data_IF_510398909083
#
_entry.id   IF_510398909083
#
_cell.length_a   1.000
_cell.length_b   1.000
_cell.length_c   1.000
_cell.angle_alpha   90.00
_cell.angle_beta   90.00
_cell.angle_gamma   90.00
#
_symmetry.space_group_name_H-M   'P 1'
#
loop_
_entity.id
_entity.type
_entity.pdbx_description
1 polymer ?
#
# COMPACT_ATOMS: atom_id res chain seq x y z
N UNK A 1 -1.17 -18.04 8.49
CA UNK A 1 -1.08 -17.86 9.76
C UNK A 1 -2.23 -16.32 10.10
N UNK A 2 -2.71 -15.52 9.37
CA UNK A 2 -3.51 -14.57 9.38
C UNK A 2 -4.76 -14.68 9.03
N UNK A 3 -4.95 -15.88 8.09
CA UNK A 3 -6.08 -16.12 8.26
C UNK A 3 -7.09 -17.01 9.37
N UNK A 4 -6.06 -17.69 9.91
CA UNK A 4 -6.29 -18.41 11.03
C UNK A 4 -6.37 -18.12 12.36
N UNK A 5 -5.38 -16.45 12.46
CA UNK A 5 -5.64 -15.56 13.53
C UNK A 5 -7.35 -15.18 13.42
N UNK A 6 -7.67 -14.42 12.39
CA UNK A 6 -8.89 -13.93 11.83
C UNK A 6 -10.11 -14.56 12.18
N UNK A 7 -9.84 -15.86 12.38
CA UNK A 7 -11.28 -17.04 12.50
C UNK A 7 -10.99 -17.01 14.02
N UNK A 8 -9.82 -17.41 14.47
CA UNK A 8 -9.94 -17.42 16.09
C UNK A 8 -10.46 -16.16 16.66
N UNK A 9 -10.15 -15.01 16.20
CA UNK A 9 -10.62 -13.75 16.83
C UNK A 9 -11.79 -13.25 16.01
N UNK A 10 -12.53 -13.64 15.56
CA UNK A 10 -13.68 -13.55 14.53
C UNK A 10 -13.80 -12.23 13.94
N UNK A 11 -12.44 -11.98 13.24
CA UNK A 11 -12.02 -10.82 12.19
C UNK A 11 -12.84 -10.71 11.13
N UNK A 12 -13.29 -10.22 10.37
CA UNK A 12 -13.85 -10.13 9.04
C UNK A 12 -12.70 -10.68 8.15
N UNK A 13 -12.89 -11.70 7.15
CA UNK A 13 -12.07 -12.43 6.39
C UNK A 13 -12.54 -12.36 5.35
N UNK A 14 -12.42 -12.15 4.05
CA UNK A 14 -13.05 -11.98 2.85
C UNK A 14 -12.16 -12.24 1.42
N UNK A 15 -12.27 -13.54 1.45
CA UNK A 15 -11.71 -14.65 0.22
C UNK A 15 -11.98 -14.59 -1.09
N UNK A 16 -12.08 -13.50 -1.85
CA UNK A 16 -12.58 -13.06 -3.13
C UNK A 16 -11.83 -13.77 -4.05
N UNK A 17 -10.20 -13.64 -4.20
CA UNK A 17 -9.12 -14.07 -4.56
C UNK A 17 -9.21 -12.33 -5.57
N UNK A 18 -7.77 -12.58 -6.39
CA UNK A 18 -7.51 -11.48 -6.96
C UNK A 18 -6.74 -11.82 -8.41
N UNK A 19 -7.20 -10.66 -9.64
CA UNK A 19 -7.04 -10.96 -10.52
C UNK A 19 -6.17 -9.88 -11.02
N UNK A 20 -5.05 -10.18 -11.38
CA UNK A 20 -3.85 -9.30 -11.68
C UNK A 20 -4.05 -9.55 -13.25
N UNK A 21 -4.25 -8.05 -13.91
CA UNK A 21 -4.69 -8.64 -15.68
C UNK A 21 -3.37 -7.51 -16.09
N UNK A 22 -3.14 -8.06 -17.40
CA UNK A 22 -2.29 -7.57 -18.23
C UNK A 22 -3.52 -6.93 -18.98
N UNK A 23 -3.15 -5.51 -20.02
CA UNK A 23 -3.75 -4.53 -20.84
C UNK A 23 -2.99 -5.42 -22.44
N UNK A 24 -2.20 -5.36 -22.13
CA UNK A 24 -1.28 -5.87 -23.53
C UNK A 24 -0.49 -7.12 -23.47
N UNK A 25 0.20 -7.38 -24.71
CA UNK A 25 1.11 -8.79 -24.73
C UNK A 25 2.67 -8.62 -23.87
N UNK A 26 2.83 -7.44 -23.77
CA UNK A 26 4.57 -6.90 -22.90
C UNK A 26 3.67 -7.10 -21.23
N UNK A 27 2.38 -6.47 -21.11
CA UNK A 27 2.30 -6.65 -19.53
C UNK A 27 1.78 -8.16 -19.32
N UNK A 28 1.43 -9.16 -19.88
CA UNK A 28 1.45 -10.70 -19.81
C UNK A 28 2.57 -11.34 -19.98
N UNK A 29 3.81 -10.64 -20.38
CA UNK A 29 4.76 -11.51 -19.65
C UNK A 29 5.55 -11.20 -18.64
N UNK A 30 4.93 -10.07 -17.59
CA UNK A 30 4.94 -9.74 -16.07
C UNK A 30 4.20 -10.74 -15.61
N UNK A 31 3.18 -10.76 -16.10
CA UNK A 31 2.35 -12.37 -15.73
C UNK A 31 3.00 -13.32 -15.53
N UNK A 32 3.45 -13.75 -16.40
CA UNK A 32 4.45 -15.05 -16.41
C UNK A 32 5.50 -15.01 -15.49
N UNK A 33 6.24 -13.76 -15.42
CA UNK A 33 7.05 -13.74 -13.79
C UNK A 33 6.70 -14.05 -12.65
N UNK A 34 5.66 -13.44 -12.67
CA UNK A 34 4.40 -13.42 -11.40
C UNK A 34 3.90 -15.14 -11.41
N UNK A 35 4.04 -15.55 -12.25
CA UNK A 35 3.63 -17.08 -11.92
C UNK A 35 5.00 -17.75 -11.12
N UNK A 36 5.95 -17.27 -11.89
CA UNK A 36 7.30 -17.85 -11.59
C UNK A 36 7.55 -17.73 -9.88
N UNK A 37 7.95 -16.61 -9.60
CA UNK A 37 7.55 -16.12 -8.66
C UNK A 37 6.87 -16.41 -7.35
N UNK A 38 5.35 -16.37 -7.29
CA UNK A 38 4.45 -17.20 -6.74
C UNK A 38 4.45 -18.55 -6.64
N UNK A 39 5.00 -19.59 -7.44
CA UNK A 39 5.46 -21.08 -7.50
C UNK A 39 6.71 -20.91 -6.17
N UNK A 40 7.79 -20.15 -6.53
CA UNK A 40 8.41 -19.74 -5.59
C UNK A 40 8.26 -19.83 -4.34
N UNK A 41 7.53 -18.71 -4.15
CA UNK A 41 6.53 -18.69 -2.75
C UNK A 41 5.57 -19.67 -2.04
N UNK A 42 5.56 -20.62 -3.14
CA UNK A 42 4.83 -22.35 -2.33
C UNK A 42 3.58 -22.00 -2.72
N UNK A 43 2.95 -21.35 -3.88
CA UNK A 43 1.90 -21.08 -4.37
C UNK A 43 1.44 -22.63 -5.13
N UNK A 44 0.42 -23.39 -5.14
CA UNK A 44 0.45 -24.45 -6.11
C UNK A 44 -0.49 -23.57 -7.52
N UNK A 45 0.23 -24.35 -8.31
CA UNK A 45 -0.91 -24.34 -9.92
C UNK A 45 -2.57 -24.67 -9.71
N UNK A 46 -3.14 -24.85 -8.73
CA UNK A 46 -4.55 -24.76 -8.34
C UNK A 46 -4.70 -23.57 -7.56
N UNK A 47 -3.90 -23.11 -6.84
CA UNK A 47 -4.17 -21.33 -6.37
C UNK A 47 -3.85 -20.15 -7.13
N UNK A 48 -2.92 -20.58 -7.93
CA UNK A 48 -2.76 -19.59 -8.80
C UNK A 48 -2.23 -19.45 -10.07
N UNK A 49 -3.28 -19.02 -11.30
CA UNK A 49 -3.27 -19.52 -12.75
C UNK A 49 -3.75 -18.57 -13.56
N UNK A 50 -2.79 -18.48 -14.95
CA UNK A 50 -2.70 -17.33 -15.88
C UNK A 50 -4.39 -17.99 -16.92
N UNK A 51 -5.26 -16.64 -17.16
CA UNK A 51 -6.36 -17.12 -17.56
C UNK A 51 -6.37 -16.22 -18.66
N UNK A 52 -6.48 -16.60 -20.01
CA UNK A 52 -6.50 -15.64 -21.31
C UNK A 52 -8.12 -15.14 -20.84
N UNK A 53 -8.29 -14.20 -21.79
CA UNK A 53 -9.23 -13.00 -21.99
C UNK A 53 -10.47 -13.76 -21.66
N UNK A 54 -11.09 -15.07 -22.36
CA UNK A 54 -12.33 -15.55 -22.63
C UNK A 54 -12.64 -16.28 -21.38
N UNK A 55 -10.96 -16.42 -20.69
CA UNK A 55 -11.39 -17.06 -19.48
C UNK A 55 -11.71 -16.24 -18.12
N UNK A 56 -10.82 -14.81 -18.49
CA UNK A 56 -11.37 -13.98 -17.39
C UNK A 56 -12.53 -13.11 -17.94
N UNK A 57 -13.45 -13.45 -18.86
CA UNK A 57 -14.84 -12.55 -19.27
C UNK A 57 -15.86 -13.31 -18.56
N UNK A 58 -15.05 -14.93 -18.22
CA UNK A 58 -16.19 -15.82 -17.97
C UNK A 58 -16.23 -15.87 -16.26
N UNK A 59 -15.25 -15.42 -15.69
CA UNK A 59 -15.24 -15.34 -14.34
C UNK A 59 -15.91 -13.85 -13.89
N UNK A 60 -15.42 -12.90 -14.69
CA UNK A 60 -15.83 -11.57 -14.98
C UNK A 60 -16.47 -10.74 -15.85
N UNK A 61 -17.39 -10.99 -16.46
CA UNK A 61 -18.07 -10.29 -17.09
C UNK A 61 -17.95 -8.63 -17.78
N UNK A 62 -17.65 -8.40 -16.80
CA UNK A 62 -17.34 -6.75 -16.65
C UNK A 62 -15.83 -6.21 -16.92
N UNK A 63 -15.07 -7.32 -16.57
CA UNK A 63 -13.67 -6.95 -17.11
C UNK A 63 -13.14 -6.87 -18.25
N UNK A 64 -12.44 -6.19 -18.56
CA UNK A 64 -12.07 -5.95 -20.02
C UNK A 64 -10.49 -6.18 -20.19
N UNK A 65 -9.55 -7.14 -20.39
CA UNK A 65 -8.28 -7.31 -20.49
C UNK A 65 -7.36 -7.89 -21.89
N UNK A 66 -6.36 -7.77 -21.81
CA UNK A 66 -5.67 -9.13 -22.49
C UNK A 66 -5.77 -10.52 -21.79
N UNK A 67 -4.95 -10.77 -20.80
CA UNK A 67 -5.14 -11.90 -20.28
C UNK A 67 -4.76 -11.11 -18.54
N UNK A 68 -4.55 -12.06 -17.37
CA UNK A 68 -4.92 -12.17 -15.86
C UNK A 68 -4.22 -13.61 -15.20
N UNK A 69 -3.93 -13.15 -14.17
CA UNK A 69 -2.96 -14.17 -13.46
C UNK A 69 -3.89 -14.06 -12.43
N UNK A 70 -4.72 -15.29 -11.90
CA UNK A 70 -5.70 -15.35 -11.20
C UNK A 70 -5.13 -15.91 -9.33
N UNK A 71 -4.82 -15.26 -8.35
CA UNK A 71 -4.74 -16.40 -7.33
C UNK A 71 -5.86 -16.05 -6.41
N UNK A 72 -6.37 -17.38 -6.21
CA UNK A 72 -7.20 -18.07 -4.84
C UNK A 72 -7.24 -17.70 -3.25
N UNK A 73 -6.05 -17.44 -3.18
CA UNK A 73 -5.55 -17.47 -1.59
C UNK A 73 -5.85 -15.79 -1.43
N UNK A 74 -5.61 -15.25 -2.43
CA UNK A 74 -5.98 -13.73 -1.12
C UNK A 74 -6.76 -12.79 -1.01
N UNK A 75 -7.01 -11.98 -0.44
CA UNK A 75 -8.56 -11.14 0.38
C UNK A 75 -8.31 -10.49 0.97
N UNK A 76 -9.51 -9.93 1.68
CA UNK A 76 -9.34 -8.67 2.22
C UNK A 76 -9.81 -8.79 3.89
N UNK A 77 -9.04 -8.01 4.53
CA UNK A 77 -9.18 -7.94 6.01
C UNK A 77 -9.29 -6.95 7.09
N UNK A 78 -9.48 -6.48 7.97
CA UNK A 78 -9.49 -5.37 8.83
C UNK A 78 -7.99 -5.73 9.67
N UNK A 79 -7.12 -4.94 9.15
CA UNK A 79 -5.88 -5.28 9.45
C UNK A 79 -5.47 -4.24 11.20
N UNK A 80 -6.33 -3.16 11.29
CA UNK A 80 -6.34 -2.56 12.74
C UNK A 80 -7.01 -3.86 13.87
N UNK A 81 -8.31 -4.29 13.41
CA UNK A 81 -8.42 -5.16 13.86
C UNK A 81 -7.29 -6.59 14.24
N UNK A 82 -6.95 -7.10 13.17
CA UNK A 82 -5.36 -7.73 13.16
C UNK A 82 -4.31 -7.32 14.13
N UNK A 83 -3.96 -6.33 14.32
CA UNK A 83 -2.84 -5.75 15.09
C UNK A 83 -3.25 -5.42 16.26
N UNK A 84 -4.68 -5.38 16.76
CA UNK A 84 -5.44 -5.38 18.05
C UNK A 84 -5.12 -6.53 18.16
N UNK A 85 -5.14 -7.91 17.66
CA UNK A 85 -5.30 -9.28 18.46
C UNK A 85 -3.90 -9.97 18.19
N UNK A 86 -3.17 -9.29 17.31
CA UNK A 86 -1.44 -9.36 17.58
C UNK A 86 -1.06 -9.24 18.83
N UNK A 87 -1.19 -7.51 19.01
CA UNK A 87 -1.03 -6.86 20.31
C UNK A 87 -1.49 -8.07 21.52
N UNK A 88 -2.72 -8.14 21.64
CA UNK A 88 -2.99 -8.95 22.97
C UNK A 88 -1.91 -10.25 22.95
N UNK A 89 -2.10 -10.99 21.91
CA UNK A 89 -1.20 -12.37 21.70
C UNK A 89 -0.14 -12.02 22.33
N UNK A 90 0.94 -10.82 22.10
CA UNK A 90 2.13 -10.49 22.47
C UNK A 90 1.94 -9.79 24.07
N UNK A 91 0.91 -9.63 24.88
CA UNK A 91 1.08 -9.22 26.25
C UNK A 91 0.83 -10.58 26.84
N UNK A 92 0.22 -11.64 26.33
CA UNK A 92 0.01 -12.83 26.79
C UNK A 92 1.36 -13.43 27.08
N UNK A 93 2.50 -13.24 26.67
CA UNK A 93 3.72 -13.79 26.54
C UNK A 93 4.60 -12.47 27.14
N UNK A 94 4.28 -11.65 27.94
CA UNK A 94 4.79 -11.22 28.30
C UNK A 94 5.36 -9.70 28.12
N UNK A 95 4.80 -9.24 26.50
CA UNK A 95 5.40 -8.10 26.09
C UNK A 95 4.74 -6.63 26.44
N UNK A 96 5.57 -6.13 27.05
CA UNK A 96 5.40 -4.35 27.20
C UNK A 96 4.81 -3.57 26.25
N UNK A 97 4.01 -2.82 26.34
CA UNK A 97 3.98 -2.03 25.31
C UNK A 97 3.82 -0.57 25.67
N UNK A 98 4.77 0.46 24.92
CA UNK A 98 4.63 1.71 25.19
C UNK A 98 4.01 2.63 24.45
N UNK A 99 2.98 3.32 24.57
CA UNK A 99 2.23 3.70 23.84
C UNK A 99 2.15 5.20 23.86
N UNK A 100 2.46 6.23 23.09
CA UNK A 100 2.85 7.79 22.83
C UNK A 100 4.25 8.39 23.04
N UNK A 101 5.35 7.49 22.85
CA UNK A 101 6.35 7.66 22.95
C UNK A 101 7.16 7.72 22.08
N UNK A 102 7.74 8.97 21.65
CA UNK A 102 8.22 9.46 20.23
C UNK A 102 10.02 9.26 20.10
N UNK A 103 10.63 8.28 19.43
CA UNK A 103 11.68 7.91 19.66
C UNK A 103 12.95 9.26 19.37
N UNK A 104 13.13 9.99 19.80
CA UNK A 104 14.18 10.86 19.95
C UNK A 104 15.47 10.52 19.79
N UNK A 105 15.78 10.15 20.48
CA UNK A 105 17.27 9.35 20.15
C UNK A 105 17.69 8.28 20.34
N UNK A 106 19.09 7.39 19.94
CA UNK A 106 19.64 6.37 20.02
C UNK A 106 21.09 6.16 20.68
N UNK A 107 21.15 6.00 21.48
CA UNK A 107 22.70 5.63 22.02
C UNK A 107 22.93 4.11 21.99
N UNK A 108 24.14 3.55 21.44
CA UNK A 108 24.39 2.49 21.20
C UNK A 108 25.96 1.92 21.83
N UNK A 109 25.82 0.81 22.49
CA UNK A 109 27.18 0.39 23.32
C UNK A 109 27.13 -0.90 22.66
N UNK A 110 28.47 -1.72 23.00
CA UNK A 110 29.10 -2.72 23.04
C UNK A 110 27.93 -3.79 24.02
N UNK A 111 26.98 -3.09 25.24
CA UNK A 111 26.46 -4.62 25.76
C UNK A 111 25.51 -3.72 25.41
N UNK A 112 24.46 -2.71 25.37
CA UNK A 112 23.15 -2.14 24.96
C UNK A 112 22.81 -1.37 24.31
N UNK A 113 21.28 -1.04 23.46
CA UNK A 113 21.27 0.15 22.87
C UNK A 113 20.38 0.99 23.96
N UNK A 114 20.16 2.15 24.12
CA UNK A 114 19.99 2.89 24.85
C UNK A 114 18.50 3.56 23.69
N UNK A 115 17.25 3.56 23.92
CA UNK A 115 16.38 4.38 23.40
C UNK A 115 15.93 5.92 24.01
N UNK A 116 15.91 6.87 23.72
CA UNK A 116 15.67 8.09 24.49
C UNK A 116 14.14 8.49 23.67
N UNK A 117 13.52 8.93 24.31
CA UNK A 117 11.84 9.62 23.82
C UNK A 117 12.04 11.04 23.99
N UNK A 118 11.12 11.66 23.39
CA UNK A 118 10.89 13.11 23.32
C UNK A 118 10.48 13.23 24.67
N UNK A 119 9.95 13.01 25.73
CA UNK A 119 9.83 13.25 26.70
C UNK A 119 11.32 13.08 28.26
N UNK A 120 12.40 12.87 27.09
CA UNK A 120 13.77 12.58 28.05
C UNK A 120 13.41 11.28 29.06
N UNK A 121 12.84 10.54 29.09
CA UNK A 121 12.76 9.19 29.31
C UNK A 121 13.97 8.05 28.86
N UNK A 122 14.14 7.00 28.76
CA UNK A 122 14.79 6.11 28.23
C UNK A 122 14.35 4.74 28.47
N UNK A 123 14.92 3.77 27.53
CA UNK A 123 14.94 2.00 27.75
C UNK A 123 15.80 1.58 27.48
N UNK A 124 16.64 0.96 28.30
CA UNK A 124 17.65 0.04 27.48
C UNK A 124 16.99 -1.51 27.05
N UNK A 125 17.68 -1.85 26.53
CA UNK A 125 17.56 -3.18 26.02
C UNK A 125 19.26 -3.60 25.83
N UNK A 126 19.30 -4.98 25.53
CA UNK A 126 20.79 -5.40 24.66
C UNK A 126 20.14 -5.51 23.24
N UNK A 127 18.66 -5.31 22.74
CA UNK A 127 18.71 -5.33 21.19
C UNK A 127 17.76 -4.61 20.63
N UNK A 128 17.58 -3.49 19.78
CA UNK A 128 16.55 -3.05 19.12
C UNK A 128 16.46 -3.41 18.03
N UNK A 129 15.17 -3.52 17.45
CA UNK A 129 14.56 -3.82 15.96
C UNK A 129 13.84 -2.66 15.55
N UNK A 130 13.94 -2.12 14.57
CA UNK A 130 13.64 -1.01 14.00
C UNK A 130 12.43 -1.95 12.90
N UNK A 131 11.38 -1.18 13.53
CA UNK A 131 9.81 -1.89 12.56
C UNK A 131 8.89 -0.52 12.64
N UNK A 132 9.38 0.80 12.46
CA UNK A 132 8.80 1.59 12.92
C UNK A 132 7.86 2.28 11.27
N UNK A 133 7.65 1.64 10.45
CA UNK A 133 6.91 1.66 8.79
C UNK A 133 7.60 2.79 8.24
N UNK A 134 6.42 3.76 7.79
CA UNK A 134 7.44 4.85 7.61
C UNK A 134 8.02 6.04 8.12
N UNK A 135 8.43 5.75 9.18
CA UNK A 135 9.62 6.53 10.12
C UNK A 135 10.48 5.22 9.97
N UNK A 136 10.82 4.55 9.68
CA UNK A 136 11.92 3.45 9.69
C UNK A 136 13.66 4.12 9.06
N UNK A 137 13.11 4.89 8.18
CA UNK A 137 14.86 5.65 7.66
C UNK A 137 15.04 7.00 8.69
N UNK A 138 14.14 7.30 9.44
CA UNK A 138 14.75 8.40 10.32
C UNK A 138 14.83 8.02 11.36
N UNK A 139 14.30 6.82 11.70
CA UNK A 139 15.31 6.24 13.11
C UNK A 139 16.57 5.35 12.46
N UNK A 140 16.77 4.43 11.33
CA UNK A 140 17.98 4.20 11.04
C UNK A 140 18.78 5.34 11.28
N UNK A 141 19.37 6.48 10.69
CA UNK A 141 19.65 7.56 10.77
C UNK A 141 19.89 7.58 11.84
N UNK A 142 19.21 8.30 13.15
CA UNK A 142 19.61 8.02 14.23
C UNK A 142 21.01 7.18 14.93
N UNK A 143 21.05 5.72 14.09
CA UNK A 143 21.86 4.63 14.40
C UNK A 143 23.09 5.33 13.55
N UNK A 144 22.81 6.66 12.97
CA UNK A 144 24.15 6.76 11.80
C UNK A 144 23.98 5.52 10.65
N UNK A 145 22.88 4.99 10.38
CA UNK A 145 22.88 4.33 9.07
C UNK A 145 21.88 5.41 7.97
N UNK A 146 22.20 4.33 6.30
CA UNK A 146 21.23 5.27 5.79
C UNK A 146 21.31 6.63 5.35
N UNK A 147 22.29 7.43 5.83
CA UNK A 147 22.30 9.39 5.97
C UNK A 147 22.31 9.04 4.46
N UNK A 148 23.10 8.84 3.01
CA UNK A 148 22.24 9.09 1.86
C UNK A 148 21.47 8.97 1.36
N UNK A 149 20.40 7.94 2.15
CA UNK A 149 19.11 7.81 1.48
C UNK A 149 18.01 9.26 1.87
N UNK A 150 17.27 9.45 0.90
CA UNK A 150 15.94 9.90 1.27
C UNK A 150 14.50 8.92 0.98
N UNK A 151 13.61 9.23 2.01
CA UNK A 151 12.49 8.54 1.43
C UNK A 151 10.87 9.86 1.27
N UNK A 152 9.97 9.23 0.03
CA UNK A 152 9.18 9.87 -0.03
C UNK A 152 7.89 9.40 -0.06
N UNK A 153 7.00 9.99 0.84
CA UNK A 153 5.66 9.93 1.42
C UNK A 153 4.89 10.07 0.00
N UNK A 154 3.89 8.79 -0.40
CA UNK A 154 3.06 8.85 -1.21
C UNK A 154 1.49 8.02 -0.43
N UNK A 155 0.37 9.60 -0.85
CA UNK A 155 -0.97 8.83 0.10
C UNK A 155 -1.65 8.14 -0.96
N UNK A 156 -2.55 7.13 -1.08
CA UNK A 156 -3.00 6.63 -1.75
C UNK A 156 -4.48 6.81 -1.35
N UNK A 157 -5.43 7.42 -2.46
CA UNK A 157 -6.83 7.50 -1.80
C UNK A 157 -7.50 6.61 -3.01
N UNK A 158 -8.85 6.55 -1.99
CA UNK A 158 -9.83 5.64 -2.55
C UNK A 158 -11.19 6.75 -3.01
N UNK A 159 -11.81 6.02 -3.83
CA UNK A 159 -13.20 6.44 -3.76
C UNK A 159 -14.19 4.83 -3.49
N UNK A 160 -15.12 5.22 -2.91
CA UNK A 160 -16.06 4.12 -2.84
C UNK A 160 -17.69 3.84 -4.12
N UNK A 161 -17.56 2.52 -4.13
CA UNK A 161 -18.43 2.28 -5.25
C UNK A 161 -19.99 2.18 -4.46
N UNK A 162 -21.17 2.80 -5.47
CA UNK A 162 -22.63 3.04 -4.71
C UNK A 162 -23.25 1.12 -4.85
N UNK A 163 -23.62 0.80 -3.73
CA UNK A 163 -24.25 -0.58 -3.72
C UNK A 163 -24.99 -0.94 -4.52
N UNK A 164 -25.36 -0.36 -5.72
CA UNK A 164 -25.75 -0.91 -7.15
C UNK A 164 -24.83 -1.26 -7.98
N UNK A 165 -23.50 -0.91 -8.11
CA UNK A 165 -22.16 -1.51 -9.05
C UNK A 165 -21.67 -2.26 -7.75
N UNK A 166 -21.50 -2.13 -6.60
CA UNK A 166 -20.25 -2.61 -5.33
C UNK A 166 -20.37 -4.55 -5.94
N UNK A 167 -21.16 -5.37 -6.47
CA UNK A 167 -20.79 -6.52 -6.75
C UNK A 167 -20.71 -6.41 -8.23
N UNK A 168 -20.67 -5.04 -9.11
CA UNK A 168 -20.45 -5.39 -10.60
C UNK A 168 -19.05 -6.38 -10.91
N UNK A 169 -18.25 -6.42 -9.93
CA UNK A 169 -17.00 -7.27 -10.16
C UNK A 169 -16.59 -7.95 -8.93
N UNK A 170 -16.22 -9.45 -8.79
CA UNK A 170 -16.52 -9.99 -7.66
C UNK A 170 -15.31 -10.77 -6.98
N UNK A 171 -14.41 -10.60 -7.38
CA UNK A 171 -12.73 -10.66 -7.25
C UNK A 171 -12.02 -9.16 -7.10
N UNK A 172 -10.88 -9.01 -6.56
CA UNK A 172 -10.34 -7.51 -6.16
C UNK A 172 -9.01 -7.76 -8.00
N UNK A 173 -9.85 -6.30 -8.66
CA UNK A 173 -9.14 -6.67 -9.78
C UNK A 173 -7.66 -5.60 -9.80
N UNK A 174 -6.37 -6.26 -10.08
CA UNK A 174 -5.24 -5.38 -10.28
C UNK A 174 -4.84 -5.14 -11.77
N UNK A 175 -3.95 -4.31 -12.14
CA UNK A 175 -3.82 -3.93 -13.91
C UNK A 175 -2.13 -4.45 -13.20
N UNK A 176 -1.40 -4.72 -13.89
CA UNK A 176 0.03 -5.05 -14.07
C UNK A 176 0.77 -3.34 -14.49
N UNK A 177 1.92 -2.96 -13.28
CA UNK A 177 1.99 -1.34 -13.58
C UNK A 177 2.64 -0.57 -14.33
N UNK A 178 2.49 -0.05 -14.92
CA UNK A 178 2.85 0.61 -16.70
C UNK A 178 3.88 1.28 -16.29
N UNK A 179 4.59 1.40 -14.80
CA UNK A 179 6.19 2.27 -14.38
C UNK A 179 6.22 1.46 -13.59
N UNK A 180 7.01 0.46 -13.43
CA UNK A 180 8.38 -0.72 -12.63
C UNK A 180 9.10 0.19 -11.42
N UNK A 181 9.44 1.27 -12.49
CA UNK A 181 11.00 2.09 -11.86
C UNK A 181 10.45 2.70 -10.62
N UNK A 182 8.88 3.20 -10.70
CA UNK A 182 8.54 4.13 -9.86
C UNK A 182 7.52 3.64 -8.79
N UNK A 183 7.43 3.85 -7.53
CA UNK A 183 6.39 3.55 -6.70
C UNK A 183 5.66 3.57 -6.59
N UNK A 184 4.53 3.73 -7.32
CA UNK A 184 3.05 3.97 -8.01
C UNK A 184 2.67 2.87 -8.57
N UNK A 185 1.38 2.41 -8.38
CA UNK A 185 0.50 1.54 -8.46
C UNK A 185 -1.13 2.13 -9.23
N UNK A 186 -1.31 1.48 -10.36
CA UNK A 186 -2.56 1.89 -11.03
C UNK A 186 -3.78 1.50 -10.09
N UNK A 187 -4.79 2.14 -10.22
CA UNK A 187 -6.00 1.82 -9.85
C UNK A 187 -6.55 0.55 -10.01
N UNK A 188 -6.81 0.18 -8.61
CA UNK A 188 -7.93 -0.92 -8.67
C UNK A 188 -9.07 -1.17 -8.45
N UNK A 189 -9.49 -2.40 -8.44
CA UNK A 189 -10.92 -2.50 -7.91
C UNK A 189 -10.69 -3.38 -6.83
N UNK A 190 -11.36 -3.30 -5.64
CA UNK A 190 -10.95 -3.71 -4.02
C UNK A 190 -11.85 -4.18 -3.71
N UNK A 191 -12.47 -5.42 -3.15
CA UNK A 191 -13.54 -5.52 -2.16
C UNK A 191 -13.12 -5.44 -0.89
N UNK A 192 -13.50 -4.59 0.33
CA UNK A 192 -13.23 -4.75 1.51
C UNK A 192 -13.76 -5.48 2.24
N UNK A 193 -13.30 -5.86 3.56
CA UNK A 193 -13.72 -6.47 4.69
C UNK A 193 -15.07 -5.98 4.98
N UNK A 194 -15.39 -5.56 5.14
CA UNK A 194 -16.46 -4.00 5.94
C UNK A 194 -17.86 -4.38 4.46
N UNK A 195 -17.62 -5.18 3.16
CA UNK A 195 -18.52 -5.13 2.46
C UNK A 195 -18.88 -4.01 1.10
N UNK A 196 -18.26 -3.25 1.47
CA UNK A 196 -17.81 -1.98 0.70
C UNK A 196 -16.65 -2.07 -0.72
N UNK A 197 -16.80 -2.08 -1.77
CA UNK A 197 -15.94 -1.57 -2.43
C UNK A 197 -15.67 -0.25 -3.10
N UNK A 198 -14.34 -0.41 -3.21
CA UNK A 198 -13.53 1.13 -3.86
C UNK A 198 -12.64 0.91 -4.80
N UNK A 199 -12.61 1.93 -5.43
CA UNK A 199 -11.55 2.19 -6.57
C UNK A 199 -10.49 3.09 -6.34
N UNK A 200 -9.23 3.16 -6.47
CA UNK A 200 -8.08 3.52 -6.20
C UNK A 200 -6.64 2.67 -6.34
N UNK A 201 -5.50 3.14 -5.64
CA UNK A 201 -5.09 4.73 -5.33
C UNK A 201 -5.16 5.06 -6.41
N UNK A 202 -4.91 6.59 -6.15
CA UNK A 202 -3.88 7.65 -6.39
C UNK A 202 -2.62 7.13 -5.75
N UNK A 203 -1.50 8.40 -6.12
CA UNK A 203 -0.26 8.39 -5.29
C UNK A 203 0.49 9.78 -5.33
N UNK A 204 -0.08 10.35 -4.02
CA UNK A 204 -0.34 12.35 -4.05
C UNK A 204 0.92 11.86 -2.82
N UNK A 205 2.30 12.90 -3.42
CA UNK A 205 3.15 13.59 -2.67
C UNK A 205 2.49 14.01 -1.64
N UNK A 206 2.92 13.59 -0.21
CA UNK A 206 2.68 14.15 1.21
C UNK A 206 4.48 14.27 1.73
N UNK A 207 4.13 15.30 3.07
CA UNK A 207 5.10 15.56 3.69
C UNK A 207 5.81 14.31 4.66
N UNK A 208 4.97 13.92 5.27
CA UNK A 208 4.91 12.80 6.62
C UNK A 208 4.57 11.81 5.62
N UNK A 209 4.66 10.63 6.58
CA UNK A 209 4.12 8.83 6.75
C UNK A 209 2.85 9.42 7.44
N UNK A 210 2.46 10.46 8.09
CA UNK A 210 1.16 10.68 9.32
C UNK A 210 -0.04 11.73 8.55
N UNK A 211 0.45 12.06 6.98
CA UNK A 211 -0.52 13.13 6.72
C UNK A 211 -1.70 12.26 5.89
N UNK A 212 -2.21 12.00 6.26
CA UNK A 212 -3.62 11.18 5.78
C UNK A 212 -4.58 12.11 5.26
N UNK A 213 -5.12 12.90 5.86
CA UNK A 213 -5.97 14.01 6.00
C UNK A 213 -5.73 15.46 5.28
N UNK A 214 -4.47 15.51 5.05
CA UNK A 214 -3.32 16.38 4.35
C UNK A 214 -2.56 16.78 3.86
N UNK A 215 -1.94 16.95 2.92
CA UNK A 215 -0.72 17.30 1.99
C UNK A 215 0.75 17.42 2.76
N UNK A 216 0.33 18.49 3.82
CA UNK A 216 1.42 19.27 4.72
C UNK A 216 0.76 19.22 6.21
N UNK A 217 1.51 18.23 7.11
CA UNK A 217 1.17 17.84 8.28
C UNK A 217 1.56 19.60 9.23
N UNK A 218 2.75 19.86 8.73
CA UNK A 218 3.09 21.14 9.46
C UNK A 218 4.11 21.72 8.88
N UNK A 219 4.53 22.89 8.80
CA UNK A 219 5.76 23.63 8.07
C UNK A 219 6.82 23.23 8.42
N UNK A 220 7.10 23.15 9.64
CA UNK A 220 8.65 22.62 10.11
C UNK A 220 8.71 21.01 9.28
N UNK A 221 7.83 20.07 9.02
CA UNK A 221 8.00 18.90 9.08
C UNK A 221 8.78 19.19 7.64
N UNK A 222 7.54 19.69 6.61
CA UNK A 222 7.91 20.34 5.36
C UNK A 222 8.45 20.63 4.70
N UNK A 223 9.95 21.81 5.76
CA UNK A 223 11.01 21.87 5.55
C UNK A 223 12.16 21.27 5.20
N UNK A 224 11.83 20.21 6.70
CA UNK A 224 12.62 19.29 6.83
C UNK A 224 12.68 17.85 5.47
N UNK A 225 11.68 17.61 5.31
CA UNK A 225 11.42 17.08 4.34
C UNK A 225 11.87 17.38 2.95
N UNK A 226 11.65 18.55 2.28
CA UNK A 226 12.34 19.33 1.29
C UNK A 226 13.88 19.30 1.69
N UNK A 227 14.19 19.84 1.92
CA UNK A 227 15.78 19.89 2.45
C UNK A 227 16.29 18.20 2.69
N UNK A 228 15.80 17.13 3.19
CA UNK A 228 16.37 15.72 2.81
C UNK A 228 16.25 15.65 1.65
N UNK A 229 14.92 15.55 0.55
CA UNK A 229 14.78 15.53 -0.50
C UNK A 229 16.06 16.24 -1.33
N UNK A 230 16.29 16.89 -1.25
CA UNK A 230 17.39 18.01 -2.39
C UNK A 230 18.55 17.81 -1.79
N UNK A 231 19.10 17.18 -0.52
CA UNK A 231 20.21 16.65 -0.19
C UNK A 231 20.64 15.55 -0.34
N UNK A 232 19.54 14.69 -0.14
CA UNK A 232 19.59 13.26 -0.26
C UNK A 232 19.82 12.40 -2.27
N UNK A 233 19.39 11.20 -1.87
CA UNK A 233 19.03 10.55 -3.80
C UNK A 233 17.80 10.69 -3.98
N UNK A 234 16.57 11.43 -3.48
CA UNK A 234 15.68 11.59 -3.95
C UNK A 234 15.35 12.69 -5.12
N UNK A 235 16.14 13.77 -4.89
CA UNK A 235 16.59 14.81 -5.99
C UNK A 235 16.69 14.27 -7.31
N UNK A 236 17.59 12.94 -7.32
CA UNK A 236 17.73 12.52 -8.82
C UNK A 236 16.16 12.09 -9.63
N UNK A 237 15.25 11.87 -8.87
CA UNK A 237 13.82 10.96 -9.23
C UNK A 237 13.37 12.66 -9.79
N UNK A 238 12.91 13.63 -8.79
CA UNK A 238 12.69 14.51 -8.55
C UNK A 238 13.04 15.72 -10.07
N UNK A 239 14.45 14.95 -11.10
CA UNK A 239 15.16 15.29 -12.00
C UNK A 239 14.63 14.76 -13.26
N UNK A 240 13.77 13.75 -13.18
CA UNK A 240 12.89 13.03 -14.05
C UNK A 240 12.26 13.80 -14.84
N UNK A 241 11.62 14.10 -16.10
CA UNK A 241 10.34 14.84 -16.52
C UNK A 241 9.37 13.86 -16.84
N UNK A 242 9.51 12.58 -16.55
CA UNK A 242 8.52 11.00 -16.55
C UNK A 242 8.08 11.41 -15.29
N UNK A 243 8.53 11.37 -14.12
CA UNK A 243 8.41 11.69 -12.73
C UNK A 243 7.56 12.42 -12.43
N UNK A 244 7.97 13.40 -13.04
CA UNK A 244 6.91 15.11 -12.69
C UNK A 244 5.74 14.97 -13.17
N UNK A 245 5.60 14.69 -14.45
CA UNK A 245 4.21 14.19 -15.30
C UNK A 245 3.46 12.97 -14.42
N UNK A 246 4.08 12.08 -13.98
CA UNK A 246 3.44 11.14 -12.78
C UNK A 246 2.85 11.50 -11.82
N UNK A 247 3.28 12.20 -11.42
CA UNK A 247 3.18 13.28 -9.85
C UNK A 247 1.82 13.85 -10.19
N UNK A 248 2.58 14.76 -11.36
CA UNK A 248 0.46 15.91 -12.00
C UNK A 248 -0.33 14.95 -12.19
N UNK A 249 -0.27 14.04 -13.16
CA UNK A 249 -1.80 12.82 -12.92
C UNK A 249 -2.30 12.45 -11.79
N UNK A 250 -1.15 12.10 -10.87
CA UNK A 250 -1.83 11.68 -9.71
C UNK A 250 -2.58 12.58 -9.30
N UNK A 251 -2.04 13.78 -8.92
CA UNK A 251 -2.86 15.22 -7.95
C UNK A 251 -3.80 15.45 -9.05
N UNK A 252 -3.76 15.22 -10.27
CA UNK A 252 -5.66 15.21 -11.08
C UNK A 252 -6.50 14.19 -10.71
N UNK A 253 -6.06 13.09 -10.30
CA UNK A 253 -6.74 11.63 -9.89
C UNK A 253 -7.04 12.20 -8.51
N UNK A 254 -6.59 12.71 -7.95
CA UNK A 254 -6.73 12.95 -6.50
C UNK A 254 -8.09 14.04 -5.84
N UNK A 255 -8.31 15.01 -6.92
CA UNK A 255 -8.94 16.47 -6.91
C UNK A 255 -10.22 15.76 -7.77
N UNK A 256 -10.19 15.32 -8.77
CA UNK A 256 -11.20 14.81 -10.00
C UNK A 256 -11.28 13.50 -9.97
N UNK A 257 -12.64 13.13 -9.15
CA UNK A 257 -12.82 11.71 -9.25
C UNK A 257 -12.85 11.85 -10.91
N UNK A 258 -14.14 11.95 -11.69
CA UNK A 258 -13.87 11.79 -13.28
C UNK A 258 -12.66 11.08 -13.69
N UNK A 259 -11.59 11.73 -13.23
CA UNK A 259 -10.09 11.16 -13.67
C UNK A 259 -9.59 10.09 -13.51
N UNK A 260 -10.00 9.83 -11.97
CA UNK A 260 -9.73 8.21 -11.43
C UNK A 260 -10.91 7.68 -11.67
N UNK A 261 -11.84 7.50 -12.22
CA UNK A 261 -12.68 6.64 -13.15
C UNK A 261 -12.46 6.21 -14.45
N UNK A 262 -12.12 7.57 -14.80
CA UNK A 262 -11.50 7.36 -16.88
C UNK A 262 -10.33 5.93 -16.50
N UNK A 263 -8.99 6.59 -15.09
CA UNK A 263 -8.15 5.17 -15.45
C UNK A 263 -8.73 3.73 -15.16
N UNK A 264 -10.02 3.73 -13.85
CA UNK A 264 -10.70 2.23 -13.98
C UNK A 264 -11.15 2.13 -15.35
N UNK A 265 -11.93 2.75 -16.44
CA UNK A 265 -12.98 2.42 -17.22
C UNK A 265 -11.95 1.56 -18.51
N UNK A 266 -10.41 1.89 -18.49
CA UNK A 266 -9.52 1.12 -18.67
C UNK A 266 -9.52 -0.65 -18.59
N UNK A 267 -10.40 -1.33 -18.10
CA UNK A 267 -10.21 -2.08 -17.39
C UNK A 267 -11.82 -2.84 -16.85
N UNK A 268 -12.62 -1.61 -16.98
CA UNK A 268 -14.25 -2.20 -16.15
C UNK A 268 -14.70 -0.76 -16.76
N UNK A 269 -15.09 -1.16 -18.19
CA UNK A 269 -15.72 0.07 -19.38
C UNK A 269 -17.00 0.44 -18.29
N UNK A 270 -17.97 -0.33 -18.33
CA UNK A 270 -19.11 0.26 -17.62
C UNK A 270 -19.67 0.88 -16.48
N UNK A 271 -18.38 1.79 -15.64
CA UNK A 271 -18.37 2.64 -14.37
C UNK A 271 -18.28 3.69 -15.19
N UNK A 272 -19.37 4.44 -13.90
CA UNK A 272 -19.14 6.33 -14.16
C UNK A 272 -19.02 6.93 -13.32
N UNK A 273 -18.56 8.08 -13.37
CA UNK A 273 -18.29 8.80 -12.07
C UNK A 273 -19.36 8.95 -11.03
N UNK A 274 -20.69 9.16 -11.07
CA UNK A 274 -21.95 9.13 -10.64
C UNK A 274 -21.89 7.86 -9.95
N UNK A 275 -20.94 6.53 -10.16
CA UNK A 275 -21.46 5.19 -9.52
C UNK A 275 -20.06 5.29 -7.97
N UNK A 276 -19.70 6.32 -7.57
CA UNK A 276 -18.91 6.81 -6.73
C UNK A 276 -19.13 7.76 -6.07
N UNK A 277 -19.91 7.71 -5.15
CA UNK A 277 -20.24 8.70 -3.96
C UNK A 277 -19.21 9.56 -2.77
N UNK A 278 -18.65 8.55 -2.14
CA UNK A 278 -17.59 8.70 -1.36
C UNK A 278 -16.46 8.87 -1.54
N UNK A 279 -15.48 9.39 -0.72
CA UNK A 279 -14.21 9.31 -0.37
C UNK A 279 -13.86 8.12 0.67
N UNK A 280 -13.08 6.92 -0.13
CA UNK A 280 -12.81 6.01 0.93
C UNK A 280 -11.49 5.62 1.75
N UNK A 281 -11.36 4.83 2.46
CA UNK A 281 -9.77 5.15 3.19
C UNK A 281 -8.36 5.54 2.29
N UNK A 282 -7.65 5.94 2.82
CA UNK A 282 -6.27 6.63 2.60
C UNK A 282 -5.14 5.35 3.42
N UNK A 283 -4.27 5.27 2.61
CA UNK A 283 -2.98 4.35 3.02
C UNK A 283 -1.89 5.39 2.39
N UNK A 284 -1.14 5.03 3.46
CA UNK A 284 0.60 6.19 2.88
C UNK A 284 1.61 5.04 3.14
N UNK A 285 2.35 5.40 1.88
CA UNK A 285 3.46 4.19 1.39
C UNK A 285 4.48 5.23 1.47
N UNK A 286 5.60 4.44 2.13
CA UNK A 286 6.99 4.96 2.36
C UNK A 286 8.24 4.54 1.28
N UNK A 287 8.26 4.90 0.25
CA UNK A 287 9.80 4.49 -0.74
C UNK A 287 11.14 4.96 -0.07
N UNK A 288 11.92 4.41 0.15
CA UNK A 288 13.53 4.64 0.27
C UNK A 288 14.13 4.67 -1.44
#
# INVERSE_FOLDING_TARGET
MWKVLAEKKKIPWVQCGTIEIALDENQHKTLEKYMVWGKENGLTEKEMLILDRNEVKQKEPNVDCYSGLYCTKEGSTNYGLLTHAVKELSMKNDVDFLFKYNVNDVIESSSHTEIIFSDKSSVTAKFAINCSGGNSLDIAKKFGLLNNYSDLHFRGEYWVANHNIANLVKTNIYTVPRYTEFPFLDPHWIKRANGETEIGPNAVPVDSPESYDSFIKDIPTALTKITDILTGSAKKLLMKPEFISLVSKEFHSSISKSAMVERVRKFIPNVKPENFSNRGTSGIRTPV
#
